data_IF_383871351419
#
_entry.id   IF_383871351419
#
_cell.length_a   1.000
_cell.length_b   1.000
_cell.length_c   1.000
_cell.angle_alpha   90.00
_cell.angle_beta   90.00
_cell.angle_gamma   90.00
#
_symmetry.space_group_name_H-M   'P 1'
#
loop_
_entity.id
_entity.type
_entity.pdbx_description
1 polymer ?
#
# COMPACT_ATOMS: atom_id res chain seq x y z
N UNK A 1 -74.40 -12.94 -54.58
CA UNK A 1 -73.35 -13.38 -55.23
C UNK A 1 -72.01 -12.55 -54.76
N UNK A 2 -71.37 -13.56 -54.55
CA UNK A 2 -70.05 -12.68 -53.74
C UNK A 2 -68.78 -12.25 -54.95
N UNK A 3 -69.60 -10.62 -55.71
CA UNK A 3 -68.56 -10.14 -56.30
C UNK A 3 -68.66 -11.09 -57.97
N UNK A 4 -69.89 -11.55 -58.24
CA UNK A 4 -69.90 -12.04 -59.56
C UNK A 4 -70.89 -11.58 -60.24
N UNK A 5 -70.24 -11.74 -62.00
CA UNK A 5 -70.85 -11.72 -62.86
C UNK A 5 -72.51 -12.50 -62.74
N UNK A 6 -73.65 -12.04 -63.43
CA UNK A 6 -75.09 -12.67 -63.82
C UNK A 6 -75.35 -11.79 -65.20
N UNK A 7 -75.68 -13.03 -65.76
CA UNK A 7 -76.32 -12.60 -67.06
C UNK A 7 -78.08 -13.31 -67.07
N UNK A 8 -78.69 -12.40 -67.26
CA UNK A 8 -80.24 -12.44 -67.16
C UNK A 8 -80.83 -12.23 -68.82
N UNK A 9 -81.49 -13.11 -69.41
CA UNK A 9 -82.14 -13.85 -70.09
C UNK A 9 -83.86 -12.60 -70.61
N UNK A 10 -83.81 -12.07 -70.92
CA UNK A 10 -85.37 -10.99 -71.21
C UNK A 10 -85.70 -11.99 -73.01
N UNK A 11 -86.65 -12.56 -72.81
CA UNK A 11 -87.49 -12.69 -73.97
C UNK A 11 -88.94 -11.74 -74.79
N UNK A 12 -88.85 -11.10 -75.48
CA UNK A 12 -89.43 -9.93 -75.89
C UNK A 12 -90.22 -10.82 -76.98
N UNK A 13 -91.20 -10.86 -76.73
CA UNK A 13 -92.48 -11.45 -78.16
C UNK A 13 -92.93 -10.73 -78.86
N UNK A 14 -93.62 -10.16 -79.53
CA UNK A 14 -94.56 -9.44 -80.27
C UNK A 14 -95.86 -9.84 -81.00
N UNK A 15 -96.56 -9.21 -80.16
CA UNK A 15 -98.38 -10.13 -80.13
C UNK A 15 -98.73 -9.57 -81.27
N UNK A 16 -98.79 -8.13 -82.28
CA UNK A 16 -98.89 -7.28 -82.52
C UNK A 16 -99.37 -7.86 -84.05
N UNK A 17 -99.59 -6.95 -85.39
CA UNK A 17 -99.74 -7.76 -86.82
C UNK A 17 -98.63 -6.77 -87.85
N UNK A 18 -97.75 -6.12 -86.93
CA UNK A 18 -96.81 -5.69 -87.85
C UNK A 18 -94.91 -4.91 -86.72
N UNK A 19 -94.24 -5.27 -87.65
CA UNK A 19 -92.96 -5.12 -86.72
C UNK A 19 -92.84 -4.14 -86.41
N UNK A 20 -92.26 -4.06 -84.69
CA UNK A 20 -92.31 -3.30 -83.54
C UNK A 20 -90.93 -3.26 -83.29
N UNK A 21 -90.38 -1.75 -82.51
CA UNK A 21 -89.43 -1.81 -82.18
C UNK A 21 -89.56 -1.62 -80.58
N UNK A 22 -89.07 -2.33 -79.50
CA UNK A 22 -89.05 -2.72 -78.35
C UNK A 22 -87.76 -1.93 -77.50
N UNK A 23 -88.21 -0.85 -76.82
CA UNK A 23 -86.84 -0.10 -76.08
C UNK A 23 -86.82 -1.01 -74.76
N UNK A 24 -85.83 -1.21 -73.91
CA UNK A 24 -85.54 -2.30 -72.73
C UNK A 24 -84.86 -0.80 -71.69
N UNK A 25 -85.17 -0.78 -70.77
CA UNK A 25 -84.19 -0.01 -69.31
C UNK A 25 -84.71 -0.97 -67.98
N UNK A 26 -83.53 -0.23 -67.14
CA UNK A 26 -83.04 -1.89 -66.24
C UNK A 26 -83.03 -0.85 -64.76
N UNK A 27 -83.65 -1.27 -64.32
CA UNK A 27 -83.77 0.29 -63.09
C UNK A 27 -83.50 -0.36 -61.51
N UNK A 28 -83.22 0.20 -60.67
CA UNK A 28 -82.94 -0.48 -59.46
C UNK A 28 -81.96 -1.26 -58.56
N UNK A 29 -80.69 -0.42 -59.55
CA UNK A 29 -79.52 -0.96 -59.68
C UNK A 29 -78.23 0.33 -59.80
N UNK A 30 -77.05 0.58 -59.45
CA UNK A 30 -76.44 1.52 -60.26
C UNK A 30 -76.32 1.00 -61.40
N UNK A 31 -75.81 2.27 -62.34
CA UNK A 31 -76.11 2.15 -63.90
C UNK A 31 -74.88 1.49 -64.35
N UNK A 32 -73.88 1.55 -63.58
CA UNK A 32 -72.70 1.34 -63.61
C UNK A 32 -72.42 -0.42 -63.41
N UNK A 33 -72.94 -1.13 -63.05
CA UNK A 33 -73.21 -2.43 -62.84
C UNK A 33 -74.03 -3.09 -63.92
N UNK A 34 -75.07 -2.42 -64.60
CA UNK A 34 -75.82 -2.98 -65.94
C UNK A 34 -75.10 -2.90 -67.47
N UNK A 35 -75.24 -3.41 -68.13
CA UNK A 35 -74.95 -3.65 -69.93
C UNK A 35 -75.84 -4.63 -70.29
N UNK A 36 -77.09 -3.85 -71.18
CA UNK A 36 -78.08 -4.59 -71.87
C UNK A 36 -77.00 -4.88 -73.20
N UNK A 37 -77.09 -6.05 -73.65
CA UNK A 37 -76.76 -5.89 -74.90
C UNK A 37 -77.42 -5.46 -76.58
N UNK A 38 -78.77 -6.09 -76.11
CA UNK A 38 -79.49 -4.67 -77.20
C UNK A 38 -80.74 -4.08 -76.38
N UNK A 39 -80.18 -2.61 -76.18
CA UNK A 39 -81.17 -1.90 -74.94
C UNK A 39 -82.63 -1.47 -76.09
N UNK A 40 -82.16 -1.32 -77.89
CA UNK A 40 -83.82 -1.65 -78.11
C UNK A 40 -83.69 -2.47 -79.19
N UNK A 41 -84.72 -3.45 -79.81
CA UNK A 41 -84.90 -4.29 -80.29
C UNK A 41 -85.94 -4.19 -81.28
N UNK A 42 -86.42 -4.61 -82.82
CA UNK A 42 -87.13 -5.01 -83.68
C UNK A 42 -87.49 -6.36 -83.40
N UNK A 43 -88.79 -6.72 -83.10
CA UNK A 43 -89.09 -7.80 -83.60
C UNK A 43 -90.99 -7.79 -84.44
N UNK A 44 -90.45 -8.86 -85.20
CA UNK A 44 -91.37 -8.89 -86.25
C UNK A 44 -92.74 -9.58 -85.83
N UNK A 45 -93.40 -9.60 -86.60
CA UNK A 45 -95.30 -10.54 -85.95
C UNK A 45 -95.13 -11.77 -85.55
N UNK A 46 -95.24 -12.01 -84.28
CA UNK A 46 -95.49 -13.38 -83.82
C UNK A 46 -93.75 -13.88 -83.44
N UNK A 47 -92.78 -13.53 -83.64
CA UNK A 47 -91.43 -13.60 -83.27
C UNK A 47 -91.37 -13.07 -81.97
N UNK A 48 -89.97 -13.59 -81.61
CA UNK A 48 -89.69 -13.79 -80.11
C UNK A 48 -88.38 -13.39 -80.27
N UNK A 49 -87.67 -12.13 -79.55
CA UNK A 49 -86.14 -12.00 -79.58
C UNK A 49 -85.40 -12.02 -78.31
N UNK A 50 -84.46 -12.31 -78.12
CA UNK A 50 -83.80 -12.19 -76.69
C UNK A 50 -82.78 -11.41 -76.09
N UNK A 51 -83.15 -11.04 -75.05
CA UNK A 51 -82.41 -9.61 -74.86
C UNK A 51 -81.51 -10.20 -73.62
N UNK A 52 -80.22 -9.74 -73.57
CA UNK A 52 -79.20 -10.52 -72.94
C UNK A 52 -78.83 -9.36 -71.65
N UNK A 53 -79.32 -9.12 -70.30
CA UNK A 53 -78.70 -8.03 -69.58
C UNK A 53 -77.99 -8.65 -68.19
N UNK A 54 -76.81 -8.09 -68.22
CA UNK A 54 -75.58 -8.44 -67.46
C UNK A 54 -75.78 -7.61 -66.73
N UNK A 55 -75.55 -8.32 -65.44
CA UNK A 55 -75.17 -7.82 -64.47
C UNK A 55 -73.98 -7.77 -63.22
N UNK A 56 -73.00 -6.83 -63.07
CA UNK A 56 -71.71 -6.75 -63.13
C UNK A 56 -71.60 -5.47 -61.89
N UNK A 57 -71.53 -6.29 -60.46
CA UNK A 57 -71.62 -5.38 -58.94
C UNK A 57 -70.19 -5.55 -59.04
N UNK A 58 -69.27 -3.92 -59.03
CA UNK A 58 -67.53 -3.62 -58.95
C UNK A 58 -67.27 -4.93 -57.16
N UNK A 59 -66.38 -5.21 -57.25
CA UNK A 59 -65.60 -5.66 -55.78
C UNK A 59 -64.88 -4.58 -55.46
N UNK A 60 -66.00 -3.33 -54.65
CA UNK A 60 -65.37 -2.35 -53.94
C UNK A 60 -65.96 -2.47 -53.08
N UNK A 61 -65.59 -1.37 -51.81
CA UNK A 61 -66.33 -1.50 -50.13
C UNK A 61 -67.75 -0.85 -50.34
N UNK A 62 -67.60 -0.03 -51.45
CA UNK A 62 -68.99 0.90 -51.14
C UNK A 62 -69.84 0.03 -51.73
N UNK A 63 -69.99 -1.22 -52.38
CA UNK A 63 -70.68 -2.36 -53.14
C UNK A 63 -71.59 -2.98 -52.13
N UNK A 64 -72.68 -1.99 -51.25
CA UNK A 64 -72.73 -2.60 -49.93
C UNK A 64 -74.26 -4.10 -50.56
N UNK A 65 -73.79 -5.01 -49.50
CA UNK A 65 -74.19 -6.52 -49.19
C UNK A 65 -76.15 -5.97 -49.52
N UNK A 66 -76.74 -7.08 -50.03
CA UNK A 66 -78.06 -7.10 -49.60
C UNK A 66 -79.14 -7.13 -51.01
N UNK A 67 -80.31 -6.72 -50.72
CA UNK A 67 -81.36 -7.33 -52.18
C UNK A 67 -81.48 -6.20 -53.03
N UNK A 68 -81.24 -6.12 -54.03
CA UNK A 68 -81.60 -5.39 -54.72
C UNK A 68 -82.89 -5.32 -55.62
N UNK A 69 -83.89 -4.75 -55.56
CA UNK A 69 -85.10 -4.99 -56.49
C UNK A 69 -85.03 -4.34 -57.79
N UNK A 70 -84.48 -4.81 -59.22
CA UNK A 70 -84.28 -5.06 -60.32
C UNK A 70 -85.92 -4.74 -61.17
N UNK A 71 -85.96 -3.52 -61.69
CA UNK A 71 -87.08 -4.01 -62.52
C UNK A 71 -86.35 -3.30 -64.09
N UNK A 72 -87.03 -4.54 -64.82
CA UNK A 72 -87.13 -4.54 -66.23
C UNK A 72 -88.20 -3.92 -66.82
N UNK A 73 -87.90 -2.22 -67.55
CA UNK A 73 -89.15 -1.93 -68.47
C UNK A 73 -89.26 -2.23 -69.89
N UNK A 74 -90.12 -2.75 -70.57
CA UNK A 74 -90.04 -3.19 -71.74
C UNK A 74 -90.96 -1.90 -72.27
N UNK A 75 -90.63 -0.93 -73.56
CA UNK A 75 -91.73 -0.06 -73.66
C UNK A 75 -91.34 0.01 -75.15
N UNK A 76 -93.03 -0.28 -76.36
CA UNK A 76 -93.03 0.19 -77.13
C UNK A 76 -92.90 1.43 -77.89
N UNK A 77 -92.50 1.18 -79.17
CA UNK A 77 -92.14 2.30 -79.45
C UNK A 77 -93.37 3.32 -79.98
N UNK A 78 -94.52 2.64 -80.22
CA UNK A 78 -96.08 2.68 -81.00
C UNK A 78 -96.94 3.14 -80.12
N UNK A 79 -96.85 2.57 -78.77
CA UNK A 79 -97.70 3.10 -77.72
C UNK A 79 -96.93 2.78 -76.61
N UNK A 80 -95.80 3.55 -76.13
CA UNK A 80 -95.48 3.82 -74.67
C UNK A 80 -96.21 4.00 -73.64
N UNK A 81 -97.50 3.31 -73.33
CA UNK A 81 -98.10 3.47 -72.63
C UNK A 81 -98.56 1.87 -72.26
N UNK A 82 -98.14 1.07 -73.08
CA UNK A 82 -98.31 -0.69 -73.10
C UNK A 82 -97.42 -1.04 -72.72
N UNK A 83 -96.29 -0.51 -71.82
CA UNK A 83 -94.65 -0.59 -71.03
C UNK A 83 -95.26 -2.16 -70.07
N UNK A 84 -94.51 -3.16 -70.63
CA UNK A 84 -94.61 -4.08 -69.98
C UNK A 84 -93.36 -4.06 -68.67
N UNK A 85 -93.55 -4.67 -67.49
CA UNK A 85 -92.51 -4.73 -66.20
C UNK A 85 -92.40 -5.60 -65.91
N UNK A 86 -90.93 -6.50 -65.85
CA UNK A 86 -90.86 -7.54 -65.14
C UNK A 86 -90.19 -7.39 -63.61
N UNK A 87 -90.18 -8.11 -62.52
CA UNK A 87 -89.43 -7.28 -61.20
C UNK A 87 -88.59 -8.47 -60.76
N UNK A 88 -87.03 -8.55 -60.64
CA UNK A 88 -86.44 -9.55 -60.29
C UNK A 88 -85.56 -9.30 -59.00
N UNK A 89 -85.10 -9.90 -58.24
CA UNK A 89 -84.28 -9.37 -56.93
C UNK A 89 -82.67 -9.95 -56.85
N UNK A 90 -81.72 -9.21 -56.84
CA UNK A 90 -80.78 -9.96 -57.16
C UNK A 90 -79.94 -9.78 -55.80
N UNK A 91 -79.73 -10.63 -55.21
CA UNK A 91 -79.09 -10.86 -53.54
C UNK A 91 -77.15 -10.43 -54.44
N UNK A 92 -77.12 -9.74 -53.76
CA UNK A 92 -75.40 -9.26 -53.32
C UNK A 92 -75.39 -10.17 -52.09
N UNK A 93 -74.12 -10.98 -51.90
CA UNK A 93 -73.41 -11.24 -50.72
C UNK A 93 -71.71 -10.20 -50.48
N UNK A 94 -71.93 -10.55 -49.04
CA UNK A 94 -70.39 -9.85 -48.45
C UNK A 94 -69.45 -10.59 -49.29
N UNK A 95 -68.41 -9.84 -49.66
CA UNK A 95 -67.08 -10.22 -49.72
C UNK A 95 -66.05 -9.44 -49.16
N UNK A 96 -64.84 -10.68 -48.29
CA UNK A 96 -64.15 -10.01 -47.41
C UNK A 96 -62.96 -10.18 -48.33
N UNK A 97 -61.85 -8.56 -47.10
CA UNK A 97 -60.95 -8.87 -47.45
C UNK A 97 -60.08 -8.05 -46.43
N UNK A 98 -59.27 -8.25 -45.62
CA UNK A 98 -58.29 -7.16 -44.80
C UNK A 98 -56.95 -7.27 -44.91
N UNK A 99 -56.46 -6.08 -45.34
CA UNK A 99 -55.49 -5.59 -45.38
C UNK A 99 -54.73 -5.35 -44.00
N UNK A 100 -54.09 -6.43 -43.26
CA UNK A 100 -53.17 -5.96 -42.10
C UNK A 100 -51.61 -5.74 -42.04
N UNK A 101 -50.69 -5.22 -41.30
CA UNK A 101 -49.56 -4.94 -42.11
C UNK A 101 -48.98 -3.84 -40.28
N UNK A 102 -47.43 -4.22 -40.10
CA UNK A 102 -47.43 -3.32 -39.20
C UNK A 102 -46.30 -2.67 -39.56
N UNK A 103 -46.10 -1.10 -38.93
CA UNK A 103 -45.14 0.15 -39.74
C UNK A 103 -43.95 -0.39 -39.92
N UNK A 104 -43.21 -1.16 -38.50
CA UNK A 104 -42.05 -1.50 -38.89
C UNK A 104 -41.91 -3.18 -38.39
N UNK A 105 -41.75 -4.33 -39.26
CA UNK A 105 -41.29 -5.46 -38.77
C UNK A 105 -40.38 -5.77 -37.85
N UNK A 106 -39.18 -4.97 -37.53
CA UNK A 106 -38.21 -4.71 -36.21
C UNK A 106 -38.46 -3.59 -35.63
N UNK A 107 -38.87 -3.77 -34.21
CA UNK A 107 -39.08 -2.97 -33.77
C UNK A 107 -38.18 -3.26 -32.59
N UNK A 108 -37.32 -1.80 -31.45
CA UNK A 108 -36.41 -2.18 -30.18
C UNK A 108 -37.43 -2.52 -29.04
N UNK A 109 -37.12 -3.50 -28.26
CA UNK A 109 -37.36 -3.78 -26.63
C UNK A 109 -37.61 -2.34 -26.22
N UNK A 110 -38.77 -2.58 -25.40
CA UNK A 110 -39.09 -1.24 -25.26
C UNK A 110 -40.10 -0.60 -25.70
N UNK A 111 -39.87 -0.85 -27.22
CA UNK A 111 -40.98 0.69 -27.76
C UNK A 111 -42.22 0.13 -28.14
N UNK A 112 -43.08 1.14 -28.91
CA UNK A 112 -44.23 0.97 -29.24
C UNK A 112 -44.54 0.82 -30.76
N UNK A 113 -44.59 -0.53 -31.29
CA UNK A 113 -45.27 -0.76 -32.34
C UNK A 113 -46.78 -0.09 -32.70
N UNK A 114 -46.90 -0.22 -34.02
CA UNK A 114 -48.23 0.04 -34.69
C UNK A 114 -48.86 -1.32 -35.81
N UNK A 115 -49.99 -1.46 -35.29
CA UNK A 115 -50.57 -2.25 -36.53
C UNK A 115 -51.72 -1.43 -37.45
N UNK A 116 -51.58 -1.20 -38.49
CA UNK A 116 -52.71 -1.43 -39.44
C UNK A 116 -53.87 -1.76 -39.56
N UNK A 117 -54.57 -2.30 -39.47
CA UNK A 117 -55.85 -3.24 -40.29
C UNK A 117 -56.72 -1.55 -41.02
N UNK A 118 -57.29 -2.71 -42.18
CA UNK A 118 -57.80 -2.12 -43.18
C UNK A 118 -58.60 -3.02 -43.70
N UNK A 119 -60.21 -2.86 -43.63
CA UNK A 119 -61.31 -3.74 -44.31
C UNK A 119 -61.44 -3.61 -46.08
N UNK A 120 -61.00 -4.14 -47.01
CA UNK A 120 -60.90 -4.18 -48.14
C UNK A 120 -62.29 -4.88 -48.20
N UNK A 121 -62.94 -5.40 -47.55
CA UNK A 121 -64.62 -6.31 -47.56
C UNK A 121 -65.73 -4.80 -48.02
N UNK A 122 -66.82 -5.43 -47.94
CA UNK A 122 -67.96 -4.79 -48.37
C UNK A 122 -69.19 -4.81 -47.16
N UNK A 123 -68.55 -5.66 -46.10
CA UNK A 123 -69.35 -5.99 -44.63
C UNK A 123 -68.61 -5.18 -43.36
N UNK A 124 -69.05 -4.90 -42.37
CA UNK A 124 -68.58 -5.23 -41.48
C UNK A 124 -67.84 -6.31 -41.03
N UNK A 125 -66.97 -5.51 -40.34
CA UNK A 125 -65.89 -6.75 -40.03
C UNK A 125 -64.97 -6.74 -38.48
N UNK A 126 -65.40 -7.96 -37.77
CA UNK A 126 -64.98 -7.67 -36.13
C UNK A 126 -63.79 -9.08 -36.01
N UNK A 127 -62.89 -8.17 -35.22
CA UNK A 127 -61.62 -9.00 -35.53
C UNK A 127 -61.05 -8.96 -34.07
N UNK A 128 -60.51 -10.54 -33.55
CA UNK A 128 -60.06 -10.20 -32.01
C UNK A 128 -58.36 -10.38 -32.24
N UNK A 129 -58.03 -9.88 -31.56
CA UNK A 129 -56.32 -9.47 -31.82
C UNK A 129 -55.28 -10.36 -30.76
N UNK A 130 -54.46 -11.35 -31.09
CA UNK A 130 -53.90 -11.61 -30.05
C UNK A 130 -52.34 -11.42 -30.61
N UNK A 131 -51.40 -11.46 -30.00
CA UNK A 131 -49.64 -11.59 -29.67
C UNK A 131 -49.16 -12.41 -29.00
N UNK A 132 -48.55 -13.05 -29.32
CA UNK A 132 -47.84 -14.13 -29.38
C UNK A 132 -46.43 -14.81 -29.92
N UNK A 133 -45.36 -15.23 -28.72
CA UNK A 133 -43.96 -15.65 -29.14
C UNK A 133 -44.00 -16.81 -29.04
N UNK A 134 -42.93 -17.29 -30.15
CA UNK A 134 -42.82 -18.90 -29.69
C UNK A 134 -41.68 -19.73 -28.65
N UNK A 135 -41.38 -18.81 -27.91
CA UNK A 135 -40.23 -19.16 -26.90
C UNK A 135 -40.85 -18.59 -25.53
N UNK A 136 -41.88 -17.50 -25.61
CA UNK A 136 -42.24 -17.35 -23.83
C UNK A 136 -41.16 -16.10 -23.69
N UNK A 137 -40.22 -15.67 -23.89
CA UNK A 137 -39.51 -14.58 -23.85
C UNK A 137 -39.92 -12.81 -23.78
N UNK A 138 -40.80 -12.68 -24.60
CA UNK A 138 -41.41 -11.57 -24.47
C UNK A 138 -42.68 -11.20 -23.82
N UNK A 139 -43.23 -10.30 -23.13
CA UNK A 139 -43.97 -9.79 -22.73
C UNK A 139 -44.84 -8.77 -23.83
N UNK A 140 -45.74 -8.80 -24.28
CA UNK A 140 -46.68 -8.46 -25.51
C UNK A 140 -48.00 -8.23 -24.89
N UNK A 141 -48.04 -6.94 -25.31
CA UNK A 141 -49.55 -6.23 -25.05
C UNK A 141 -49.99 -5.35 -25.50
N UNK A 142 -51.12 -5.66 -26.47
CA UNK A 142 -51.66 -4.80 -27.46
C UNK A 142 -52.64 -3.80 -26.43
N UNK A 143 -52.95 -1.90 -27.03
CA UNK A 143 -54.08 -1.62 -26.45
C UNK A 143 -55.52 -1.36 -26.66
N UNK A 144 -55.51 -2.49 -27.27
CA UNK A 144 -57.08 -3.58 -27.52
C UNK A 144 -56.73 -5.03 -28.24
N UNK A 145 -57.74 -5.66 -27.94
CA UNK A 145 -57.45 -7.04 -28.77
C UNK A 145 -58.98 -7.34 -29.36
N UNK A 146 -59.73 -6.20 -29.75
CA UNK A 146 -60.79 -6.44 -30.16
C UNK A 146 -60.61 -4.72 -30.96
N UNK A 147 -61.60 -5.45 -32.71
CA UNK A 147 -61.44 -4.32 -33.28
C UNK A 147 -62.64 -4.50 -34.67
N UNK A 148 -63.61 -3.56 -34.63
CA UNK A 148 -64.34 -3.42 -35.30
C UNK A 148 -64.50 -2.44 -36.68
N UNK A 149 -64.21 -2.85 -37.82
CA UNK A 149 -63.66 -2.48 -39.10
C UNK A 149 -65.11 -2.39 -40.09
N UNK A 150 -66.08 -0.74 -40.41
CA UNK A 150 -66.72 -0.80 -41.31
C UNK A 150 -65.99 -1.30 -42.76
N UNK A 151 -66.59 -1.28 -43.61
CA UNK A 151 -66.01 -1.36 -45.14
C UNK A 151 -65.39 -0.16 -45.75
N UNK A 152 -64.10 -0.17 -45.92
CA UNK A 152 -63.34 0.51 -46.23
C UNK A 152 -62.34 1.15 -45.18
N UNK A 153 -63.17 1.13 -44.15
CA UNK A 153 -62.76 1.50 -42.49
C UNK A 153 -60.77 1.05 -42.69
N UNK A 154 -60.42 1.88 -41.79
CA UNK A 154 -58.78 2.13 -41.53
C UNK A 154 -58.82 2.20 -39.65
N UNK A 155 -58.43 1.29 -39.03
CA UNK A 155 -58.29 1.23 -37.95
C UNK A 155 -56.85 0.76 -37.80
N UNK A 156 -56.15 2.05 -36.44
CA UNK A 156 -54.50 1.76 -36.23
C UNK A 156 -54.46 1.03 -34.60
N UNK A 157 -53.80 -0.08 -34.41
CA UNK A 157 -53.45 -0.59 -32.94
C UNK A 157 -52.00 -0.65 -32.48
N UNK A 158 -52.07 -0.02 -31.07
CA UNK A 158 -50.74 0.17 -30.69
C UNK A 158 -50.40 -1.25 -29.75
N UNK A 159 -49.28 -1.81 -29.95
CA UNK A 159 -48.65 -2.50 -28.66
C UNK A 159 -47.51 -2.26 -28.26
N UNK A 160 -47.19 -3.05 -26.99
CA UNK A 160 -45.51 -3.01 -26.31
C UNK A 160 -44.88 -4.11 -26.88
N UNK A 161 -44.30 -4.48 -26.65
CA UNK A 161 -43.16 -5.45 -26.76
C UNK A 161 -41.87 -5.26 -26.41
N UNK A 162 -41.62 -6.35 -24.87
CA UNK A 162 -40.18 -6.11 -24.00
C UNK A 162 -39.65 -7.07 -23.50
N UNK A 163 -38.16 -7.63 -23.50
CA UNK A 163 -38.39 -8.89 -22.88
C UNK A 163 -39.02 -9.34 -21.29
N UNK A 164 -39.04 -10.40 -20.93
CA UNK A 164 -39.30 -10.51 -19.51
C UNK A 164 -38.23 -10.27 -18.77
N UNK A 165 -37.09 -11.06 -19.12
CA UNK A 165 -35.60 -10.61 -18.54
C UNK A 165 -34.90 -9.85 -19.58
N UNK A 166 -34.31 -8.77 -18.42
CA UNK A 166 -33.78 -7.67 -18.70
C UNK A 166 -32.38 -7.98 -19.10
N UNK A 167 -31.10 -8.05 -19.92
CA UNK A 167 -29.93 -8.61 -20.00
C UNK A 167 -29.21 -7.30 -20.16
N UNK A 168 -28.48 -7.02 -18.96
CA UNK A 168 -27.52 -5.90 -18.67
C UNK A 168 -26.13 -6.12 -19.69
N UNK A 169 -25.71 -7.38 -20.33
CA UNK A 169 -24.71 -7.49 -20.66
C UNK A 169 -25.11 -8.33 -22.00
N UNK A 170 -24.09 -8.33 -23.17
CA UNK A 170 -24.40 -9.43 -24.42
C UNK A 170 -24.07 -8.44 -25.93
N UNK A 171 -24.38 -9.50 -26.75
CA UNK A 171 -24.40 -9.18 -28.37
C UNK A 171 -26.31 -8.73 -27.91
N UNK A 172 -26.52 -8.08 -29.26
CA UNK A 172 -27.78 -7.73 -29.29
C UNK A 172 -28.62 -9.35 -29.92
N UNK A 173 -29.88 -9.53 -30.09
CA UNK A 173 -30.47 -10.41 -30.05
C UNK A 173 -31.67 -10.37 -30.51
N UNK A 174 -32.81 -10.78 -31.51
CA UNK A 174 -33.93 -10.95 -32.08
C UNK A 174 -34.61 -11.94 -31.22
N UNK A 175 -35.98 -11.47 -31.36
CA UNK A 175 -36.99 -12.09 -30.59
C UNK A 175 -37.92 -12.13 -31.64
N UNK A 176 -38.84 -13.13 -32.42
CA UNK A 176 -39.63 -13.02 -33.30
C UNK A 176 -41.17 -13.60 -32.26
N UNK A 177 -41.87 -12.56 -32.91
CA UNK A 177 -43.52 -12.56 -32.19
C UNK A 177 -44.30 -12.49 -33.43
N UNK A 178 -45.95 -12.72 -33.32
CA UNK A 178 -46.51 -12.80 -34.09
C UNK A 178 -48.06 -12.41 -33.73
N UNK A 179 -48.54 -11.32 -34.38
CA UNK A 179 -49.82 -10.92 -34.52
C UNK A 179 -50.68 -12.20 -35.20
N UNK A 180 -51.50 -12.14 -34.67
CA UNK A 180 -52.87 -13.12 -35.24
C UNK A 180 -54.33 -12.11 -35.02
N UNK A 181 -54.79 -11.81 -36.47
CA UNK A 181 -55.96 -11.51 -36.46
C UNK A 181 -56.89 -12.44 -36.70
N UNK A 182 -58.02 -12.77 -36.02
CA UNK A 182 -58.99 -13.93 -35.89
C UNK A 182 -60.41 -12.95 -36.20
N UNK A 183 -61.12 -13.51 -37.10
CA UNK A 183 -62.52 -13.01 -37.48
C UNK A 183 -63.41 -13.64 -36.78
N UNK A 184 -64.08 -13.11 -35.57
CA UNK A 184 -64.73 -13.79 -34.39
C UNK A 184 -66.70 -14.16 -35.26
N UNK A 185 -66.37 -13.24 -36.55
CA UNK A 185 -67.88 -13.55 -37.46
C UNK A 185 -67.54 -14.01 -38.75
N UNK A 186 -68.33 -14.86 -39.58
CA UNK A 186 -68.29 -15.12 -41.01
C UNK A 186 -67.73 -14.10 -41.46
N UNK A 187 -66.64 -14.34 -42.19
CA UNK A 187 -66.29 -15.61 -42.65
C UNK A 187 -65.29 -16.73 -41.68
N UNK A 188 -64.73 -16.49 -40.99
CA UNK A 188 -64.03 -17.03 -40.07
C UNK A 188 -62.40 -17.44 -40.11
N UNK A 189 -61.93 -16.44 -40.74
CA UNK A 189 -60.37 -16.32 -41.23
C UNK A 189 -59.54 -15.87 -40.20
N UNK A 190 -58.28 -16.58 -40.08
CA UNK A 190 -57.40 -15.88 -39.10
C UNK A 190 -55.89 -15.12 -40.14
N UNK A 191 -55.61 -14.27 -40.03
CA UNK A 191 -54.43 -13.57 -40.69
C UNK A 191 -53.57 -13.46 -39.64
N UNK A 192 -51.91 -13.55 -39.75
CA UNK A 192 -50.98 -13.33 -39.26
C UNK A 192 -49.86 -12.72 -39.66
N UNK A 193 -49.55 -11.68 -38.97
CA UNK A 193 -47.98 -10.73 -39.21
C UNK A 193 -47.11 -10.97 -38.13
N UNK A 194 -46.00 -11.65 -38.96
CA UNK A 194 -45.00 -11.41 -38.16
C UNK A 194 -43.96 -10.69 -37.69
N UNK A 195 -43.37 -9.83 -36.63
CA UNK A 195 -42.49 -8.83 -35.91
C UNK A 195 -41.20 -9.54 -35.53
N UNK A 196 -40.53 -8.89 -35.55
CA UNK A 196 -39.32 -8.92 -34.51
C UNK A 196 -39.13 -7.69 -33.47
N UNK A 197 -38.65 -7.91 -32.00
CA UNK A 197 -38.00 -7.40 -31.49
C UNK A 197 -36.30 -7.55 -31.54
N UNK A 198 -35.79 -6.18 -31.22
CA UNK A 198 -34.31 -6.06 -30.94
C UNK A 198 -34.17 -5.89 -29.54
N UNK A 199 -33.46 -6.85 -28.63
CA UNK A 199 -32.71 -6.36 -27.60
C UNK A 199 -31.31 -5.77 -27.82
N UNK A 200 -31.42 -5.11 -27.18
CA UNK A 200 -29.82 -4.13 -27.35
C UNK A 200 -29.24 -4.07 -25.86
N UNK A 201 -28.44 -4.46 -24.98
CA UNK A 201 -27.94 -4.65 -24.19
C UNK A 201 -26.86 -3.39 -23.78
N UNK A 202 -27.20 -2.54 -22.93
CA UNK A 202 -26.50 -1.94 -22.36
C UNK A 202 -25.19 -1.79 -22.65
N UNK A 203 -24.35 -3.01 -22.15
CA UNK A 203 -23.12 -2.90 -22.25
C UNK A 203 -22.57 -4.58 -22.89
N UNK A 204 -21.46 -3.95 -23.73
CA UNK A 204 -20.96 -5.24 -24.60
C UNK A 204 -20.55 -6.41 -23.66
N UNK A 205 -20.57 -7.55 -24.20
CA UNK A 205 -20.28 -9.35 -23.69
C UNK A 205 -18.29 -9.32 -22.78
N UNK A 206 -18.00 -8.03 -23.20
CA UNK A 206 -16.56 -8.59 -22.41
C UNK A 206 -16.35 -7.58 -21.29
N UNK A 207 -17.30 -6.57 -21.18
CA UNK A 207 -17.66 -5.76 -20.01
C UNK A 207 -17.55 -6.76 -18.61
N UNK A 208 -18.25 -7.60 -18.67
CA UNK A 208 -18.92 -8.85 -17.34
C UNK A 208 -16.87 -9.07 -16.88
N UNK A 209 -15.97 -9.52 -18.28
CA UNK A 209 -14.75 -10.17 -18.00
C UNK A 209 -13.88 -8.69 -17.44
N UNK A 210 -13.84 -7.51 -18.05
CA UNK A 210 -12.97 -6.87 -17.52
C UNK A 210 -13.78 -6.31 -15.89
N UNK A 211 -15.07 -6.56 -15.26
CA UNK A 211 -15.23 -6.14 -14.16
C UNK A 211 -14.92 -7.37 -13.32
N UNK A 212 -15.04 -8.36 -14.09
CA UNK A 212 -13.87 -9.96 -12.91
C UNK A 212 -12.41 -9.75 -12.94
N UNK A 213 -11.64 -9.34 -14.28
CA UNK A 213 -10.21 -9.50 -13.94
C UNK A 213 -10.11 -8.05 -12.87
N UNK A 214 -10.82 -6.67 -12.83
CA UNK A 214 -10.71 -5.53 -11.79
C UNK A 214 -11.05 -6.23 -10.44
N UNK A 215 -11.32 -7.18 -10.14
CA UNK A 215 -11.50 -7.61 -8.98
C UNK A 215 -10.82 -8.30 -8.58
N UNK A 216 -10.24 -8.95 -9.65
CA UNK A 216 -9.09 -10.18 -9.10
C UNK A 216 -8.05 -8.93 -9.05
N UNK A 217 -7.69 -7.99 -9.62
CA UNK A 217 -6.56 -7.46 -9.49
C UNK A 217 -6.67 -6.90 -7.88
N UNK A 218 -8.17 -6.33 -7.97
CA UNK A 218 -8.17 -5.32 -6.41
C UNK A 218 -7.74 -6.57 -5.67
N UNK A 219 -8.09 -7.42 -5.31
CA UNK A 219 -7.69 -8.54 -4.31
C UNK A 219 -6.03 -8.82 -4.62
N UNK A 220 -5.76 -8.94 -5.55
CA UNK A 220 -4.40 -9.06 -5.73
C UNK A 220 -3.40 -8.27 -5.06
N UNK A 221 -3.83 -6.42 -6.00
CA UNK A 221 -3.05 -5.59 -5.06
C UNK A 221 -3.47 -5.74 -3.29
N UNK A 222 -4.29 -6.21 -2.69
CA UNK A 222 -4.78 -5.79 -1.29
C UNK A 222 -3.74 -7.30 -0.89
N UNK A 223 -3.54 -8.20 -1.27
CA UNK A 223 -2.61 -8.99 -1.14
C UNK A 223 -1.10 -8.77 -0.97
N UNK A 224 -0.83 -8.07 -2.04
CA UNK A 224 0.36 -7.54 -1.95
C UNK A 224 0.75 -6.44 -1.29
N UNK A 225 -0.04 -5.40 -0.97
CA UNK A 225 -0.25 -4.64 0.06
C UNK A 225 0.16 -4.88 1.58
N UNK A 226 -1.21 -5.98 2.07
CA UNK A 226 -0.80 -6.75 2.92
C UNK A 226 0.97 -7.40 3.62
N UNK A 227 0.77 -8.00 2.42
CA UNK A 227 2.40 -8.67 2.51
C UNK A 227 3.24 -7.67 2.92
N UNK A 228 3.36 -6.33 2.21
CA UNK A 228 4.46 -5.71 2.84
C UNK A 228 4.51 -5.11 3.86
N UNK A 229 3.06 -4.90 4.56
CA UNK A 229 2.70 -4.65 5.44
C UNK A 229 3.38 -5.49 6.90
N UNK A 230 3.10 -6.71 6.27
CA UNK A 230 3.50 -7.80 7.31
C UNK A 230 4.75 -8.03 7.27
N UNK A 231 5.57 -7.69 6.20
CA UNK A 231 7.50 -8.14 6.06
C UNK A 231 7.98 -6.92 6.44
N UNK A 232 7.71 -5.76 6.54
CA UNK A 232 8.31 -5.01 7.28
C UNK A 232 8.19 -4.37 8.67
N UNK A 233 8.34 -5.88 9.48
CA UNK A 233 8.93 -6.04 10.98
C UNK A 233 10.35 -5.12 11.36
N UNK A 234 10.41 -3.44 11.31
CA UNK A 234 11.73 -3.15 12.15
C UNK A 234 11.98 -4.03 13.51
N UNK A 235 13.28 -4.28 13.57
CA UNK A 235 13.16 -4.72 14.92
C UNK A 235 14.32 -3.81 15.77
N UNK A 236 14.06 -3.28 16.89
CA UNK A 236 14.89 -2.93 17.47
C UNK A 236 16.31 -3.16 18.15
N UNK A 237 17.60 -2.56 17.96
CA UNK A 237 18.39 -3.16 18.12
C UNK A 237 18.85 -3.15 19.48
N UNK A 238 18.98 -4.22 19.99
CA UNK A 238 19.55 -4.15 21.56
C UNK A 238 21.38 -4.49 22.39
N UNK A 239 21.71 -3.28 22.26
CA UNK A 239 23.28 -3.65 23.26
C UNK A 239 22.91 -4.33 24.49
N UNK A 240 23.41 -5.30 24.33
CA UNK A 240 23.06 -6.28 25.88
C UNK A 240 24.27 -6.19 27.41
N UNK A 241 25.53 -5.53 26.72
CA UNK A 241 26.53 -5.06 27.54
C UNK A 241 27.60 -4.13 26.57
N UNK A 242 28.34 -3.49 27.14
CA UNK A 242 29.17 -2.50 26.68
C UNK A 242 29.51 -1.76 27.61
N UNK A 243 31.22 -2.65 27.76
CA UNK A 243 31.98 -2.11 29.12
C UNK A 243 33.89 -1.69 28.82
N UNK A 244 34.69 -0.81 29.63
CA UNK A 244 35.70 -0.53 29.59
C UNK A 244 36.67 -2.01 30.38
N UNK A 245 38.08 -2.34 30.32
CA UNK A 245 37.96 -3.00 31.32
C UNK A 245 39.75 -2.92 31.05
N UNK A 246 40.75 -1.96 31.74
CA UNK A 246 39.98 -1.15 32.68
C UNK A 246 39.41 -0.13 32.77
N UNK A 247 38.03 0.59 33.45
CA UNK A 247 37.82 1.89 33.56
C UNK A 247 39.06 2.64 33.92
N UNK A 248 39.59 2.71 34.86
CA UNK A 248 40.91 3.11 35.01
C UNK A 248 42.36 2.88 34.57
N UNK A 249 43.41 3.64 34.04
CA UNK A 249 44.02 2.60 33.61
C UNK A 249 45.81 3.74 33.65
N UNK A 250 46.49 2.83 33.84
CA UNK A 250 48.22 3.89 33.59
C UNK A 250 48.47 3.95 32.40
N UNK A 251 48.45 5.04 32.16
CA UNK A 251 49.29 5.10 31.00
C UNK A 251 50.25 4.50 30.57
N UNK A 252 50.33 3.74 29.27
CA UNK A 252 50.95 3.19 28.10
C UNK A 252 50.39 1.52 28.29
N UNK A 253 49.46 1.34 29.51
CA UNK A 253 48.55 0.10 29.71
C UNK A 253 47.47 0.07 28.56
N UNK A 254 47.07 -1.19 27.99
CA UNK A 254 45.95 -1.89 27.08
C UNK A 254 44.78 -1.15 28.65
N UNK A 255 43.88 -0.64 26.96
CA UNK A 255 42.00 -0.94 27.77
C UNK A 255 41.76 -1.70 26.68
N UNK A 256 40.65 -3.11 27.19
CA UNK A 256 39.86 -3.54 26.39
C UNK A 256 38.29 -2.57 26.39
N UNK A 257 37.83 -2.46 25.52
CA UNK A 257 36.47 -2.14 24.64
C UNK A 257 35.88 -3.34 24.67
N UNK A 258 34.88 -4.08 25.69
CA UNK A 258 34.17 -4.94 24.81
C UNK A 258 32.71 -5.04 24.67
N UNK A 259 31.98 -5.44 24.18
CA UNK A 259 30.49 -5.64 23.70
C UNK A 259 29.78 -6.91 23.42
N UNK A 260 28.25 -6.70 23.67
CA UNK A 260 27.24 -7.83 23.43
C UNK A 260 26.32 -6.72 23.08
N UNK A 261 25.78 -7.52 21.35
CA UNK A 261 24.85 -6.45 20.33
C UNK A 261 24.17 -7.83 20.06
N UNK A 262 22.93 -7.17 19.96
CA UNK A 262 21.66 -8.29 19.41
C UNK A 262 20.74 -7.67 18.39
N UNK A 263 20.32 -8.15 17.25
CA UNK A 263 19.15 -7.35 16.26
C UNK A 263 19.74 -6.21 15.85
N UNK A 264 21.08 -6.15 15.51
CA UNK A 264 22.06 -4.84 14.87
C UNK A 264 22.55 -5.70 13.46
N UNK A 265 21.80 -4.97 12.35
CA UNK A 265 23.02 -5.13 11.31
C UNK A 265 24.67 -4.12 11.02
N UNK A 266 24.52 -2.92 11.59
CA UNK A 266 25.72 -2.44 11.87
C UNK A 266 26.09 -1.88 12.91
N UNK A 267 27.43 -1.48 13.70
CA UNK A 267 28.21 -1.07 14.56
C UNK A 267 28.57 0.09 14.93
N UNK A 268 28.59 1.46 15.06
CA UNK A 268 29.19 1.83 15.00
C UNK A 268 30.28 2.23 16.61
N UNK A 269 31.50 2.60 16.63
CA UNK A 269 32.08 3.24 17.78
C UNK A 269 32.60 4.68 17.96
N UNK A 270 32.26 5.72 18.57
CA UNK A 270 32.50 7.04 18.67
C UNK A 270 33.03 7.38 19.73
N UNK A 271 34.97 7.84 19.57
CA UNK A 271 35.32 8.19 20.55
C UNK A 271 35.46 10.16 20.73
N UNK A 272 34.88 10.39 22.13
CA UNK A 272 35.03 11.79 22.65
C UNK A 272 33.85 12.55 21.27
N UNK A 273 32.54 12.34 20.94
CA UNK A 273 32.14 12.48 19.70
C UNK A 273 32.72 12.89 18.23
N UNK A 274 34.01 12.28 18.00
CA UNK A 274 34.64 12.64 16.89
C UNK A 274 33.99 11.89 15.71
N UNK A 275 34.68 11.27 14.56
CA UNK A 275 33.91 10.42 13.66
C UNK A 275 33.71 8.94 14.14
N UNK A 276 32.34 8.45 13.67
CA UNK A 276 32.21 6.94 13.70
C UNK A 276 32.80 6.25 12.88
N UNK A 277 33.63 4.98 13.94
CA UNK A 277 34.62 4.19 13.36
C UNK A 277 33.12 2.95 12.96
N UNK A 278 33.12 2.45 11.85
CA UNK A 278 32.10 1.47 11.64
C UNK A 278 33.36 -0.08 12.34
N UNK A 279 32.28 -0.97 12.59
CA UNK A 279 32.53 -2.02 13.24
C UNK A 279 32.28 -3.31 12.19
N UNK A 280 33.05 -4.50 11.84
CA UNK A 280 33.27 -5.16 10.47
C UNK A 280 32.06 -6.17 10.55
N UNK A 281 32.08 -6.85 12.25
CA UNK A 281 30.74 -7.98 12.63
C UNK A 281 30.01 -7.11 13.08
N UNK A 282 28.91 -7.20 13.16
CA UNK A 282 27.62 -6.93 13.96
C UNK A 282 26.81 -8.23 15.37
N UNK A 283 28.12 -8.06 16.56
CA UNK A 283 27.32 -9.15 16.94
C UNK A 283 28.34 -8.87 18.77
N UNK A 284 29.03 -10.01 19.33
CA UNK A 284 29.62 -9.73 20.63
C UNK A 284 31.24 -9.34 19.58
N UNK A 285 32.02 -8.46 20.60
CA UNK A 285 33.46 -7.79 19.71
C UNK A 285 34.10 -7.63 21.36
N UNK A 286 34.99 -7.11 20.83
CA UNK A 286 36.18 -6.69 21.39
C UNK A 286 37.70 -5.96 20.52
N UNK A 287 37.80 -4.56 21.24
CA UNK A 287 38.99 -3.99 20.63
C UNK A 287 39.83 -3.50 22.07
N UNK A 288 41.03 -3.53 22.09
CA UNK A 288 41.96 -3.09 22.88
C UNK A 288 42.80 -1.77 22.19
N UNK A 289 42.78 -1.08 23.15
CA UNK A 289 42.96 0.48 22.75
C UNK A 289 43.86 1.23 23.66
N UNK A 290 45.27 1.79 22.88
CA UNK A 290 46.49 1.91 23.64
C UNK A 290 46.50 3.44 24.18
N UNK A 291 46.06 3.61 25.64
CA UNK A 291 46.46 4.58 26.63
C UNK A 291 47.25 6.14 26.37
N UNK A 292 48.05 5.25 25.58
CA UNK A 292 49.35 6.23 25.22
C UNK A 292 48.51 7.60 24.40
N UNK A 293 47.39 7.15 23.63
CA UNK A 293 46.95 8.04 22.23
C UNK A 293 45.42 8.45 22.93
N UNK A 294 45.15 8.25 24.54
CA UNK A 294 43.95 8.91 25.38
C UNK A 294 43.94 9.50 25.84
N UNK A 295 43.82 10.91 26.07
CA UNK A 295 43.52 12.06 26.97
C UNK A 295 43.37 11.81 28.62
N UNK A 296 43.32 12.17 29.95
CA UNK A 296 43.64 11.50 31.01
C UNK A 296 41.90 11.29 31.06
N UNK A 297 40.81 11.42 30.11
CA UNK A 297 39.33 11.01 30.34
C UNK A 297 39.17 11.00 29.12
N UNK A 298 38.71 9.94 28.49
CA UNK A 298 37.78 9.75 27.03
C UNK A 298 36.51 9.12 27.74
N UNK A 299 35.49 9.28 26.18
CA UNK A 299 34.16 8.52 26.91
C UNK A 299 34.12 7.65 25.18
N UNK A 300 33.87 6.74 25.41
CA UNK A 300 33.13 5.70 24.33
C UNK A 300 31.72 5.80 24.27
N UNK A 301 30.75 5.50 22.77
CA UNK A 301 29.90 5.59 22.32
C UNK A 301 29.74 4.61 21.86
N UNK A 302 29.09 3.33 21.92
CA UNK A 302 28.79 2.31 20.80
C UNK A 302 27.23 2.63 20.15
N UNK A 303 27.20 2.77 18.99
CA UNK A 303 25.83 2.50 18.31
C UNK A 303 25.14 1.51 17.46
N UNK A 304 24.17 0.95 18.02
CA UNK A 304 24.16 0.06 17.15
C UNK A 304 22.71 0.05 16.04
N UNK A 305 22.72 -0.17 14.83
CA UNK A 305 21.64 0.31 13.80
C UNK A 305 20.91 -1.08 13.30
N UNK A 306 19.74 -0.68 13.05
CA UNK A 306 19.16 -2.18 12.46
C UNK A 306 18.06 -1.29 11.58
N UNK A 307 18.24 -0.92 10.33
CA UNK A 307 17.36 -0.65 9.71
C UNK A 307 17.52 1.29 9.64
N UNK A 308 16.03 1.24 10.33
CA UNK A 308 15.59 2.95 10.92
C UNK A 308 15.71 3.02 11.94
N UNK A 309 15.82 1.49 12.65
CA UNK A 309 16.26 1.34 14.22
C UNK A 309 17.65 2.09 14.97
N UNK A 310 17.73 2.48 15.58
CA UNK A 310 19.35 3.12 16.79
C UNK A 310 18.86 3.38 17.79
N UNK A 311 19.84 2.33 18.62
CA UNK A 311 20.17 2.67 20.34
C UNK A 311 21.58 2.56 20.32
N UNK A 312 21.89 3.61 21.81
CA UNK A 312 23.37 3.67 21.17
C UNK A 312 23.74 3.51 23.43
N UNK A 313 25.01 3.23 23.91
CA UNK A 313 25.23 3.02 25.16
C UNK A 313 26.85 3.60 25.08
N UNK A 314 26.93 3.91 26.18
CA UNK A 314 28.38 4.96 26.52
C UNK A 314 29.31 4.08 27.82
N UNK A 315 30.81 3.96 27.54
CA UNK A 315 31.40 4.02 28.74
C UNK A 315 32.93 5.09 28.65
N UNK A 316 33.31 5.33 29.84
CA UNK A 316 34.34 6.05 30.15
C UNK A 316 35.28 5.61 30.76
N UNK A 317 36.52 5.91 30.09
CA UNK A 317 38.09 5.38 30.61
C UNK A 317 39.13 6.46 30.75
N UNK A 318 39.20 6.57 32.43
CA UNK A 318 40.56 7.64 32.76
C UNK A 318 42.04 7.21 32.83
N UNK A 319 42.60 7.88 32.17
CA UNK A 319 43.96 7.29 31.76
C UNK A 319 44.86 8.65 32.91
N UNK A 320 45.99 7.72 33.80
CA UNK A 320 46.34 8.40 34.71
C UNK A 320 48.11 8.16 34.52
N UNK A 321 48.76 9.03 35.41
CA UNK A 321 50.54 8.64 35.37
C UNK A 321 50.42 8.79 36.66
N UNK A 322 51.51 7.50 37.24
CA UNK A 322 51.54 7.34 38.27
C UNK A 322 52.88 8.05 39.21
N UNK A 323 52.60 8.85 40.43
CA UNK A 323 54.17 9.47 40.70
C UNK A 323 55.41 8.44 41.11
N UNK A 324 56.07 8.90 40.64
CA UNK A 324 57.69 7.72 41.14
C UNK A 324 58.68 8.45 41.92
N UNK A 325 59.46 7.75 42.93
CA UNK A 325 60.59 8.43 43.75
C UNK A 325 61.66 7.49 43.18
N UNK A 326 62.25 7.80 42.41
CA UNK A 326 63.40 7.27 41.90
C UNK A 326 64.69 6.89 42.46
N UNK A 327 64.86 8.35 43.05
CA UNK A 327 66.05 8.47 44.41
C UNK A 327 65.94 9.43 45.28
N UNK A 328 66.33 8.90 46.43
CA UNK A 328 66.14 9.96 47.45
C UNK A 328 67.91 9.63 48.07
N UNK A 329 68.25 11.14 48.54
CA UNK A 329 69.83 11.04 48.65
C UNK A 329 70.22 11.86 49.93
N UNK A 330 70.83 11.65 50.59
CA UNK A 330 71.27 12.96 52.14
C UNK A 330 73.03 12.99 51.52
N UNK A 331 73.49 13.71 51.88
CA UNK A 331 75.09 14.07 51.70
C UNK A 331 75.43 15.35 52.99
N UNK A 332 76.53 14.97 53.32
CA UNK A 332 77.27 13.95 54.19
C UNK A 332 76.01 12.87 54.81
N UNK A 333 76.27 11.59 54.32
CA UNK A 333 75.41 10.42 54.59
C UNK A 333 75.30 9.76 55.99
N UNK A 334 76.27 10.28 56.87
CA UNK A 334 77.17 10.47 58.21
C UNK A 334 77.47 11.70 58.64
N UNK A 335 76.43 12.33 59.83
CA UNK A 335 76.72 13.49 60.51
C UNK A 335 77.24 13.55 61.69
N UNK A 336 77.52 14.75 62.28
CA UNK A 336 78.19 14.45 63.71
C UNK A 336 77.52 15.38 64.58
N UNK A 337 77.24 14.82 65.55
CA UNK A 337 75.88 15.53 66.98
C UNK A 337 76.75 16.59 67.18
N UNK A 338 76.15 17.63 67.32
CA UNK A 338 76.35 19.09 67.82
C UNK A 338 77.79 19.92 67.42
N UNK A 339 78.01 19.47 65.86
CA UNK A 339 78.66 20.02 64.83
C UNK A 339 77.97 20.88 63.70
N UNK A 340 78.38 22.12 63.79
CA UNK A 340 77.94 22.87 62.30
C UNK A 340 78.28 21.73 61.40
N UNK A 341 77.41 21.63 60.50
CA UNK A 341 77.22 21.05 59.19
C UNK A 341 76.44 21.57 58.27
N UNK A 342 77.11 21.67 56.32
CA UNK A 342 75.74 21.68 55.67
C UNK A 342 75.40 20.27 55.05
N UNK A 343 74.31 20.55 54.98
CA UNK A 343 73.68 19.04 54.51
C UNK A 343 73.37 19.23 53.05
N UNK A 344 73.38 18.78 51.89
CA UNK A 344 72.47 18.42 50.45
C UNK A 344 72.16 17.07 50.20
N UNK A 345 70.48 17.62 50.13
CA UNK A 345 69.74 16.36 49.93
C UNK A 345 69.36 16.49 48.59
N UNK A 346 69.34 15.38 47.99
CA UNK A 346 69.28 15.02 46.32
C UNK A 346 68.12 13.73 46.17
N UNK A 347 66.85 14.69 45.24
CA UNK A 347 66.42 13.37 44.75
C UNK A 347 65.99 13.41 43.55
N UNK A 348 65.56 12.26 43.05
CA UNK A 348 64.62 12.24 41.60
C UNK A 348 63.17 11.55 41.64
N UNK A 349 62.65 12.63 40.61
CA UNK A 349 60.54 12.05 41.19
C UNK A 349 59.85 12.70 39.46
N UNK A 350 59.24 11.66 39.30
CA UNK A 350 58.50 11.72 38.00
C UNK A 350 56.96 11.28 37.86
N UNK A 351 55.98 11.70 37.18
CA UNK A 351 55.10 11.57 37.15
C UNK A 351 54.11 12.11 38.05
N UNK A 352 54.58 12.97 38.97
CA UNK A 352 53.38 13.49 39.98
C UNK A 352 52.61 14.66 39.41
N UNK A 353 51.96 15.34 40.41
CA UNK A 353 50.98 16.30 39.91
C UNK A 353 51.08 17.17 41.22
N UNK A 354 50.82 18.40 41.21
CA UNK A 354 51.05 19.62 42.41
C UNK A 354 52.58 19.96 42.36
N UNK A 355 52.92 20.15 44.33
CA UNK A 355 54.00 20.29 44.91
C UNK A 355 55.20 19.46 45.39
N UNK A 356 56.20 19.28 44.84
CA UNK A 356 56.99 18.31 45.39
C UNK A 356 57.14 19.10 47.35
N UNK A 357 57.23 18.26 48.14
CA UNK A 357 57.59 18.79 49.81
C UNK A 357 58.66 17.30 49.93
N UNK A 358 59.51 18.31 50.76
CA UNK A 358 60.26 17.38 51.77
C UNK A 358 59.70 18.01 52.94
N UNK A 359 59.99 17.05 54.01
CA UNK A 359 59.32 16.95 55.61
C UNK A 359 60.03 15.87 56.37
N UNK A 360 60.36 16.17 57.35
CA UNK A 360 61.30 15.47 58.98
C UNK A 360 62.27 16.34 58.86
N UNK A 361 62.66 17.43 58.76
CA UNK A 361 63.81 18.32 58.89
C UNK A 361 63.62 19.40 60.09
N UNK A 362 62.55 19.21 60.60
CA UNK A 362 61.99 19.86 62.06
C UNK A 362 63.01 19.74 63.16
N UNK A 363 64.20 19.24 63.49
CA UNK A 363 64.61 18.60 64.49
C UNK A 363 66.39 19.22 64.10
N UNK A 364 66.30 19.85 62.80
CA UNK A 364 67.50 20.64 62.77
C UNK A 364 67.43 22.31 62.90
N UNK A 365 65.80 22.54 62.96
CA UNK A 365 65.67 24.00 63.23
C UNK A 365 64.82 24.40 61.87
N UNK A 366 64.99 23.77 60.59
CA UNK A 366 63.78 24.04 59.23
C UNK A 366 62.26 23.72 59.44
N UNK A 367 61.68 24.22 58.85
CA UNK A 367 59.95 24.34 58.62
C UNK A 367 59.63 22.56 58.07
N UNK A 368 58.65 22.34 59.30
CA UNK A 368 58.31 21.09 58.93
C UNK A 368 57.81 20.43 57.47
N UNK A 369 57.43 21.37 56.42
CA UNK A 369 57.20 21.37 54.98
C UNK A 369 58.08 22.34 54.34
N UNK A 370 58.88 21.40 53.97
CA UNK A 370 59.69 22.66 52.38
C UNK A 370 58.81 22.39 51.03
N UNK A 371 58.41 23.04 50.41
CA UNK A 371 58.15 22.96 49.19
C UNK A 371 59.25 23.16 48.39
N UNK A 372 59.33 22.47 47.23
CA UNK A 372 59.93 22.43 46.04
C UNK A 372 59.41 22.89 44.92
N UNK A 373 60.17 23.54 43.98
CA UNK A 373 60.12 23.90 42.26
C UNK A 373 59.94 22.61 41.62
N UNK A 374 58.95 22.41 40.62
CA UNK A 374 59.31 21.48 40.45
C UNK A 374 60.26 20.88 39.52
N UNK A 375 61.14 21.27 39.09
CA UNK A 375 62.55 21.41 38.19
C UNK A 375 63.53 21.10 39.68
N UNK A 376 63.69 21.77 40.64
CA UNK A 376 64.53 20.94 42.13
C UNK A 376 64.50 19.79 41.88
N UNK A 377 65.71 19.62 42.00
CA UNK A 377 66.26 18.03 42.43
C UNK A 377 66.98 17.79 43.02
N UNK A 378 67.30 19.24 44.25
CA UNK A 378 68.33 19.40 45.18
C UNK A 378 67.92 20.27 46.24
N UNK A 379 68.21 20.27 47.27
CA UNK A 379 68.25 21.37 48.12
C UNK A 379 69.77 21.42 49.47
N UNK A 380 70.15 22.79 49.64
CA UNK A 380 71.32 22.97 50.13
C UNK A 380 70.31 23.42 52.04
N UNK A 381 70.75 23.30 52.94
CA UNK A 381 70.02 23.36 54.00
C UNK A 381 70.71 24.40 54.45
N UNK A 382 72.16 24.80 54.72
CA UNK A 382 72.72 25.42 54.62
C UNK A 382 73.47 24.71 56.20
N UNK A 383 73.89 25.50 57.31
CA UNK A 383 74.45 25.42 58.20
C UNK A 383 73.80 24.63 59.33
N UNK A 384 73.57 23.65 59.52
CA UNK A 384 72.70 22.57 60.35
C UNK A 384 73.38 22.46 61.77
N UNK A 385 72.74 21.78 63.07
CA UNK A 385 73.26 21.64 64.10
C UNK A 385 72.74 20.25 64.22
N UNK A 386 72.81 19.05 64.16
CA UNK A 386 72.10 17.84 64.28
C UNK A 386 72.46 17.57 65.62
N UNK A 387 71.29 17.94 66.45
CA UNK A 387 71.42 17.35 67.87
C UNK A 387 70.68 15.37 68.30
N UNK A 388 69.41 15.42 67.18
CA UNK A 388 69.05 14.23 67.35
C UNK A 388 68.94 13.35 65.89
N UNK A 389 68.29 12.08 65.71
CA UNK A 389 68.63 11.43 64.96
C UNK A 389 67.07 11.99 63.92
N UNK A 390 67.03 11.79 62.14
CA UNK A 390 66.40 12.54 61.84
C UNK A 390 65.82 11.61 60.53
N UNK A 391 64.72 12.03 59.91
CA UNK A 391 64.77 11.07 58.46
C UNK A 391 64.13 12.19 57.82
N UNK A 392 64.79 12.53 56.59
CA UNK A 392 64.39 13.19 55.55
C UNK A 392 63.40 12.44 54.68
N UNK A 393 62.03 12.75 54.22
CA UNK A 393 60.79 12.42 53.49
C UNK A 393 61.03 13.49 52.41
N UNK A 394 60.46 12.71 51.30
CA UNK A 394 60.09 13.59 49.89
C UNK A 394 58.74 12.86 50.06
N UNK A 395 57.62 13.50 49.69
CA UNK A 395 56.50 13.63 49.21
C UNK A 395 56.03 14.13 48.00
N UNK A 396 55.11 13.24 47.51
CA UNK A 396 54.36 14.05 45.88
C UNK A 396 53.08 13.23 45.94
N UNK A 397 52.35 13.81 45.02
CA UNK A 397 51.11 13.41 44.75
C UNK A 397 50.98 12.89 43.42
N UNK A 398 50.59 11.68 42.84
CA UNK A 398 49.92 11.52 41.70
C UNK A 398 48.44 11.79 41.05
N UNK A 399 48.71 11.95 39.77
CA UNK A 399 47.57 12.25 38.93
C UNK A 399 46.55 12.24 39.99
N UNK A 400 46.33 11.03 40.76
CA UNK A 400 44.93 11.07 41.52
C UNK A 400 44.27 11.87 42.43
N UNK A 401 45.81 12.32 43.37
CA UNK A 401 46.20 13.06 44.25
C UNK A 401 46.34 12.08 45.56
N UNK A 402 46.94 10.86 45.21
CA UNK A 402 47.44 10.15 46.00
C UNK A 402 48.79 10.20 46.20
N UNK A 403 48.59 10.46 47.64
CA UNK A 403 50.30 11.03 47.99
C UNK A 403 51.41 9.23 48.20
N UNK A 404 52.40 9.53 47.56
CA UNK A 404 53.93 8.91 47.19
C UNK A 404 54.31 9.29 48.36
N UNK A 405 55.42 8.67 49.46
CA UNK A 405 56.45 9.26 50.00
C UNK A 405 57.83 8.05 50.31
N UNK A 406 58.84 8.84 50.00
CA UNK A 406 60.28 7.73 50.19
C UNK A 406 61.26 8.82 51.33
N UNK A 407 61.77 7.69 52.37
CA UNK A 407 62.43 8.05 53.50
C UNK A 407 63.49 7.56 53.19
N UNK A 408 65.11 8.88 53.41
CA UNK A 408 66.08 8.64 53.67
C UNK A 408 66.24 8.87 55.13
N UNK A 409 67.29 8.15 55.95
CA UNK A 409 67.42 8.07 57.28
C UNK A 409 68.65 8.65 57.39
N UNK A 410 69.27 9.77 58.86
CA UNK A 410 70.40 9.94 58.43
C UNK A 410 70.53 10.35 60.57
N UNK A 411 71.35 9.07 60.66
CA UNK A 411 72.34 8.46 62.40
C UNK A 411 73.41 9.68 62.57
N UNK A 412 73.19 10.68 63.56
CA UNK A 412 74.45 11.36 63.92
C UNK A 412 75.60 9.92 64.75
N UNK A 413 76.79 10.49 63.84
CA UNK A 413 77.94 9.41 64.93
C UNK A 413 77.90 10.64 66.08
N UNK A 414 78.51 9.90 67.53
CA UNK A 414 78.97 9.81 68.92
C UNK A 414 80.06 10.35 68.47
N UNK A 415 81.48 10.10 68.05
CA UNK A 415 82.67 10.22 67.83
C UNK A 415 83.56 11.49 67.52
N UNK A 416 82.85 12.64 68.15
CA UNK A 416 83.52 14.33 67.67
C UNK A 416 84.60 14.28 69.26
N UNK A 417 86.47 14.03 69.10
CA UNK A 417 87.08 14.50 69.87
C UNK A 417 87.56 15.76 69.71
N UNK A 418 87.72 16.77 70.49
CA UNK A 418 88.02 17.91 70.39
C UNK A 418 89.33 18.40 70.94
N UNK A 419 90.27 18.46 70.01
CA UNK A 419 91.89 18.46 70.34
C UNK A 419 92.27 20.55 69.97
N UNK A 420 92.67 20.69 70.68
CA UNK A 420 93.11 22.32 70.79
C UNK A 420 94.48 22.80 71.40
N UNK A 421 95.15 23.19 69.60
CA UNK A 421 96.57 23.62 69.73
C UNK A 421 96.64 24.98 70.21
N UNK A 422 98.16 25.37 71.00
CA UNK A 422 98.71 26.49 71.86
C UNK A 422 99.22 27.84 70.73
N UNK A 423 98.87 28.61 71.19
CA UNK A 423 100.34 29.67 71.85
C UNK A 423 100.46 30.10 72.92
N UNK A 424 101.35 30.54 73.54
CA UNK A 424 102.10 31.31 74.79
C UNK A 424 102.52 33.16 74.78
N UNK A 425 101.76 33.02 75.83
CA UNK A 425 103.01 34.36 76.61
C UNK A 425 102.58 34.08 78.09
N UNK A 426 103.77 34.72 78.86
CA UNK A 426 104.74 34.36 80.21
C UNK A 426 104.37 35.46 81.79
N UNK A 427 105.05 34.66 82.81
CA UNK A 427 105.09 35.33 83.86
C UNK A 427 103.68 35.32 84.56
N UNK A 428 104.20 34.96 85.89
CA UNK A 428 105.08 34.18 87.08
C UNK A 428 104.57 33.65 87.97
N UNK A 429 106.03 33.15 88.91
CA UNK A 429 105.59 32.57 90.45
C UNK A 429 104.68 31.44 90.63
N UNK A 430 105.59 30.24 91.21
CA UNK A 430 105.32 29.74 92.13
C UNK A 430 103.91 28.85 93.24
N UNK A 431 104.18 27.63 93.50
CA UNK A 431 105.03 26.67 93.50
C UNK A 431 105.09 26.15 94.31
N UNK A 432 105.48 24.28 93.96
CA UNK A 432 105.46 23.03 95.14
C UNK A 432 103.69 22.01 95.26
N UNK A 433 103.33 20.95 94.94
CA UNK A 433 104.49 20.02 94.67
C UNK A 433 104.12 18.77 95.03
N UNK A 434 104.45 18.19 93.90
CA UNK A 434 104.37 16.35 94.55
C UNK A 434 103.23 15.63 94.90
N UNK A 435 102.80 14.49 94.19
CA UNK A 435 102.70 13.57 93.62
C UNK A 435 101.81 12.30 93.60
N UNK A 436 102.00 11.41 93.53
CA UNK A 436 102.28 10.80 92.01
C UNK A 436 101.33 9.48 92.55
N UNK A 437 101.84 8.28 91.51
CA UNK A 437 101.51 6.87 91.31
C UNK A 437 99.99 6.44 90.76
N UNK A 438 99.70 6.02 89.89
CA UNK A 438 100.25 5.00 89.52
C UNK A 438 100.06 3.50 89.87
N UNK A 439 99.19 3.00 89.46
CA UNK A 439 98.79 2.17 88.05
C UNK A 439 98.53 0.75 88.35
N UNK A 440 97.91 -0.48 87.66
CA UNK A 440 97.12 -1.58 87.58
C UNK A 440 96.83 -2.95 87.59
N UNK A 441 95.50 -3.34 87.46
CA UNK A 441 95.84 -4.81 87.55
C UNK A 441 94.42 -5.44 86.31
N UNK A 442 95.08 -6.33 85.29
CA UNK A 442 93.78 -6.86 84.56
C UNK A 442 93.68 -8.12 84.64
N UNK A 443 92.50 -9.17 84.13
CA UNK A 443 92.23 -10.72 83.30
C UNK A 443 91.27 -10.97 83.72
N UNK A 444 90.64 -12.23 82.94
CA UNK A 444 91.49 -12.58 81.68
C UNK A 444 90.52 -13.74 81.59
N UNK A 445 90.29 -14.74 80.20
CA UNK A 445 89.71 -16.04 79.78
C UNK A 445 88.29 -15.92 79.22
N UNK A 446 88.49 -16.39 77.92
CA UNK A 446 88.73 -17.71 77.31
C UNK A 446 88.52 -19.47 77.66
N UNK A 447 87.47 -19.75 76.77
CA UNK A 447 87.54 -19.95 75.15
C UNK A 447 86.49 -20.93 74.68
N UNK A 448 86.16 -20.54 72.83
CA UNK A 448 86.12 -21.27 71.83
C UNK A 448 85.40 -22.91 71.42
N UNK A 449 84.81 -22.81 70.37
CA UNK A 449 85.26 -23.83 69.87
C UNK A 449 84.72 -24.24 68.43
N UNK A 450 85.90 -24.65 67.09
CA UNK A 450 84.67 -25.03 66.11
C UNK A 450 85.87 -25.91 65.42
N UNK A 451 86.34 -26.02 63.88
CA UNK A 451 85.94 -25.67 62.66
C UNK A 451 85.23 -26.73 61.71
N UNK A 452 84.92 -27.33 60.63
CA UNK A 452 85.83 -27.24 59.28
C UNK A 452 84.81 -27.16 57.91
N UNK A 453 84.96 -26.93 57.00
CA UNK A 453 84.97 -26.46 55.58
C UNK A 453 85.75 -27.33 54.52
N UNK A 454 85.15 -27.36 52.58
CA UNK A 454 86.31 -27.55 51.74
C UNK A 454 85.30 -28.85 51.02
N UNK A 455 85.04 -28.79 49.74
CA UNK A 455 85.12 -27.70 48.50
C UNK A 455 85.28 -28.03 46.93
N UNK A 456 84.66 -26.89 46.05
CA UNK A 456 84.93 -27.43 45.06
C UNK A 456 83.95 -28.50 44.28
N UNK A 457 82.53 -27.33 42.91
CA UNK A 457 82.70 -27.38 41.67
C UNK A 457 83.23 -28.61 40.27
N UNK A 458 82.69 -28.86 39.44
CA UNK A 458 81.34 -28.59 38.67
C UNK A 458 81.15 -29.42 37.58
N UNK A 459 80.04 -29.30 36.60
CA UNK A 459 79.62 -29.90 35.32
C UNK A 459 79.06 -31.15 35.46
N UNK A 460 77.55 -31.26 34.97
CA UNK A 460 77.05 -30.92 34.04
C UNK A 460 75.65 -32.04 33.09
N UNK A 461 74.79 -31.86 33.08
CA UNK A 461 74.08 -30.95 31.68
C UNK A 461 72.98 -30.96 31.80
N UNK A 462 72.05 -29.87 31.44
CA UNK A 462 70.70 -30.02 30.12
C UNK A 462 69.64 -30.76 30.90
N UNK A 463 68.38 -31.24 30.93
CA UNK A 463 66.96 -31.31 30.46
C UNK A 463 66.03 -30.42 31.19
#
# INVERSE_FOLDING_TARGET
MPGAYISVELSVTNTGRESERYTIDVQGVPQSWVRVNRPAVVVDPGDTSLVMINLRPIRHSDSRPGSYPVQVTVTPDRDPRAALRAMLTVRLQPFNGLGIALSASRVNSGSNFRLHLHNHGSAPLALRLTAQDAYGKLNLRLSQTFAQLGPGERAVVSGTATLKEKRAFGADAEHAFVITAHADAQPYFTVAVPGKVVDHPPLPAWSRLAAIAGALLAVVLIGYGVWGLLTNRTVTPVIAAFAAQPTEVVRGQPVELTWDVRDAQRLALIRDGGEPQILDEPGAGSWTVDSNMLPSRSTFVLVAMNGSQQVDAAVQVSVYTPAVIETLGVQPGIVFRNVIQDLTIRWSVSGFSGTPVLRGLESLGLPAEIPLAPDQTALSTGPVLPQTDFTVRIVVMDERGTEVERTGRCAPDRSAVYVRTRRRAAADRAGRGRGGVDAPASGRGVHRERPHVIGRLPLGADG
#
